data_IF_597886967400
#
_entry.id   IF_597886967400
#
_cell.length_a   1.000
_cell.length_b   1.000
_cell.length_c   1.000
_cell.angle_alpha   90.00
_cell.angle_beta   90.00
_cell.angle_gamma   90.00
#
_symmetry.space_group_name_H-M   'P 1'
#
loop_
_entity.id
_entity.type
_entity.pdbx_description
1 polymer ?
#
# COMPACT_ATOMS: atom_id res chain seq x y z
N UNK A 1 5.61 9.07 6.13
CA UNK A 1 4.47 9.86 5.01
C UNK A 1 4.49 10.95 6.29
N UNK A 2 3.75 11.11 7.31
CA UNK A 2 3.74 12.80 7.94
C UNK A 2 5.05 13.55 7.68
N UNK A 3 6.18 13.54 8.07
CA UNK A 3 7.60 14.47 7.93
C UNK A 3 7.68 14.48 6.63
N UNK A 4 7.50 13.61 5.52
CA UNK A 4 7.53 14.16 4.30
C UNK A 4 6.35 15.27 3.87
N UNK A 5 4.84 15.21 4.48
CA UNK A 5 3.81 16.02 4.13
C UNK A 5 4.57 17.32 4.62
N UNK A 6 4.91 17.17 5.96
CA UNK A 6 5.45 18.47 6.80
C UNK A 6 6.26 19.31 5.66
N UNK A 7 7.06 19.01 4.84
CA UNK A 7 8.01 19.35 4.47
C UNK A 7 7.69 20.17 2.76
N UNK A 8 6.82 19.24 2.78
CA UNK A 8 6.75 19.06 1.15
C UNK A 8 5.78 20.64 0.85
N UNK A 9 6.61 21.28 -0.65
CA UNK A 9 5.60 22.46 -0.98
C UNK A 9 5.12 22.02 -2.62
N UNK A 10 3.58 22.45 -2.08
CA UNK A 10 2.66 21.81 -2.70
C UNK A 10 2.77 23.16 -4.19
N UNK A 11 3.12 23.93 -4.08
CA UNK A 11 3.61 24.71 -5.23
C UNK A 11 4.51 24.22 -6.23
N UNK A 12 5.30 23.22 -5.98
CA UNK A 12 6.11 22.29 -7.11
C UNK A 12 5.22 21.23 -8.03
N UNK A 13 3.94 21.18 -7.25
CA UNK A 13 3.11 19.79 -7.66
C UNK A 13 2.24 19.14 -6.59
N UNK A 14 1.95 17.84 -6.72
CA UNK A 14 1.71 16.44 -6.35
C UNK A 14 2.65 15.85 -5.21
N UNK A 15 2.39 15.66 -4.19
CA UNK A 15 3.52 14.90 -3.58
C UNK A 15 3.05 13.13 -3.89
N UNK A 16 4.61 12.61 -4.58
CA UNK A 16 4.37 11.28 -4.67
C UNK A 16 5.62 10.52 -3.71
N UNK A 17 5.47 9.84 -2.92
CA UNK A 17 6.62 8.85 -2.19
C UNK A 17 6.41 7.65 -1.87
N UNK A 18 7.22 6.14 -1.69
CA UNK A 18 7.32 5.42 -1.64
C UNK A 18 8.30 5.52 -0.58
N UNK A 19 8.11 4.80 0.87
CA UNK A 19 9.29 4.48 2.22
C UNK A 19 8.80 2.76 2.44
N UNK A 20 10.41 2.21 2.21
CA UNK A 20 10.55 1.17 2.57
C UNK A 20 11.01 1.31 4.42
N UNK A 21 10.69 0.52 4.81
CA UNK A 21 11.30 0.70 6.36
C UNK A 21 11.25 -0.87 7.39
N UNK A 22 12.11 -0.81 8.48
CA UNK A 22 11.72 -1.89 9.50
C UNK A 22 11.07 -1.44 10.36
N UNK A 23 10.05 -2.02 10.70
CA UNK A 23 8.93 -1.99 11.74
C UNK A 23 9.02 -2.98 12.69
N UNK A 24 8.35 -3.04 13.79
CA UNK A 24 8.25 -3.17 15.04
C UNK A 24 7.44 -3.31 15.98
N UNK A 25 6.77 -4.70 16.37
CA UNK A 25 5.76 -5.05 16.80
C UNK A 25 5.87 -5.79 18.37
N UNK A 26 5.12 -5.66 19.12
CA UNK A 26 5.03 -6.73 20.01
C UNK A 26 4.31 -7.68 20.17
N UNK A 27 4.93 -8.56 19.24
CA UNK A 27 4.16 -9.55 18.96
C UNK A 27 5.42 -10.78 19.63
N UNK A 28 4.81 -12.47 19.52
CA UNK A 28 5.48 -13.46 20.36
C UNK A 28 6.04 -13.85 19.03
N UNK A 29 7.83 -14.46 18.48
CA UNK A 29 8.11 -14.43 17.16
C UNK A 29 7.35 -16.39 17.46
N UNK A 30 7.19 -16.53 16.03
CA UNK A 30 6.64 -17.79 16.02
C UNK A 30 7.05 -18.07 14.00
N UNK A 31 6.43 -18.95 13.12
CA UNK A 31 7.08 -19.54 12.53
C UNK A 31 6.08 -18.65 11.37
N UNK A 32 4.90 -17.75 11.54
CA UNK A 32 4.38 -16.47 10.78
C UNK A 32 4.61 -15.48 10.95
N UNK A 33 4.86 -14.72 12.04
CA UNK A 33 4.95 -13.53 13.04
C UNK A 33 6.56 -13.83 13.49
N UNK A 34 7.04 -11.99 13.48
CA UNK A 34 8.02 -11.49 13.64
C UNK A 34 8.06 -10.45 14.42
N UNK A 35 8.83 -10.29 15.52
CA UNK A 35 8.21 -9.11 16.51
C UNK A 35 9.47 -7.61 15.58
N UNK A 36 10.10 -7.83 14.99
CA UNK A 36 10.91 -6.93 13.91
C UNK A 36 10.72 -7.84 12.31
N UNK A 37 10.25 -6.83 11.08
CA UNK A 37 9.98 -7.10 9.77
C UNK A 37 10.07 -5.67 9.00
N UNK A 38 9.80 -5.91 7.88
CA UNK A 38 10.15 -5.21 6.92
C UNK A 38 8.34 -4.84 5.90
N UNK A 39 8.39 -3.39 5.91
CA UNK A 39 6.81 -3.14 5.39
C UNK A 39 7.09 -1.80 4.57
N UNK A 40 6.51 -1.36 3.31
CA UNK A 40 6.77 -0.18 2.00
C UNK A 40 5.51 0.74 2.14
N UNK A 41 5.49 1.34 2.48
CA UNK A 41 4.26 2.39 2.55
C UNK A 41 3.87 3.13 1.44
N UNK A 42 3.14 3.84 0.60
CA UNK A 42 2.98 4.86 -0.64
C UNK A 42 1.91 5.59 -0.05
N UNK A 43 2.45 6.74 -0.82
CA UNK A 43 1.30 8.19 -0.39
C UNK A 43 1.52 9.07 -1.31
N UNK A 44 0.38 9.51 -2.33
CA UNK A 44 0.44 10.51 -3.52
C UNK A 44 -1.10 10.96 -2.97
N UNK A 45 -0.42 12.67 -2.85
CA UNK A 45 -1.21 13.56 -2.58
C UNK A 45 -1.74 14.52 -3.50
N UNK A 46 -2.44 15.36 -4.11
CA UNK A 46 -2.55 15.78 -5.06
C UNK A 46 -3.85 16.55 -6.15
N UNK A 47 -4.19 17.38 -6.47
CA UNK A 47 -5.30 17.90 -6.65
C UNK A 47 -6.45 16.96 -7.35
N UNK A 48 -7.68 16.26 -7.34
CA UNK A 48 -8.14 15.35 -8.05
C UNK A 48 -7.72 13.73 -7.91
N UNK A 49 -6.93 13.51 -6.94
CA UNK A 49 -6.77 12.22 -6.76
C UNK A 49 -7.67 11.63 -6.20
N UNK A 50 -8.24 10.17 -6.84
CA UNK A 50 -9.41 9.17 -6.34
C UNK A 50 -8.89 8.62 -6.17
N UNK A 51 -9.92 7.13 -5.88
CA UNK A 51 -9.66 6.09 -5.19
C UNK A 51 -9.57 4.99 -6.75
N UNK A 52 -9.93 5.51 -7.89
CA UNK A 52 -9.26 4.78 -9.20
C UNK A 52 -7.96 4.84 -9.22
N UNK A 53 -7.58 6.16 -8.90
CA UNK A 53 -5.87 6.27 -9.14
C UNK A 53 -5.18 4.99 -8.07
N UNK A 54 -5.69 4.98 -6.96
CA UNK A 54 -5.61 4.02 -5.84
C UNK A 54 -5.44 2.74 -6.25
N UNK A 55 -6.72 2.36 -6.61
CA UNK A 55 -6.75 1.04 -7.38
C UNK A 55 -6.00 0.58 -8.40
N UNK A 56 -6.09 1.83 -9.23
CA UNK A 56 -5.18 1.16 -10.82
C UNK A 56 -3.47 1.52 -10.44
N UNK A 57 -2.92 2.00 -9.17
CA UNK A 57 -1.70 1.88 -9.31
C UNK A 57 -1.44 0.66 -8.34
N UNK A 58 -2.17 0.07 -7.28
CA UNK A 58 -2.31 -0.89 -6.69
C UNK A 58 -2.37 -2.27 -8.17
N UNK A 59 -3.01 -2.00 -8.70
CA UNK A 59 -3.28 -3.56 -9.87
C UNK A 59 -2.06 -3.38 -10.29
N UNK A 60 -1.53 -2.04 -11.13
CA UNK A 60 -0.32 -2.32 -11.82
C UNK A 60 1.05 -2.78 -11.22
N UNK A 61 1.48 -2.44 -10.05
CA UNK A 61 2.23 -3.04 -8.82
C UNK A 61 2.16 -3.94 -8.35
N UNK A 62 0.64 -4.79 -8.58
CA UNK A 62 0.31 -6.45 -8.19
C UNK A 62 0.80 -7.31 -9.82
N UNK A 63 0.62 -6.49 -10.53
CA UNK A 63 0.58 -7.97 -11.70
C UNK A 63 2.24 -7.16 -12.31
N UNK A 64 2.94 -6.75 -11.90
CA UNK A 64 4.65 -6.47 -12.14
C UNK A 64 5.06 -7.42 -11.33
N UNK A 65 4.80 -7.04 -9.85
CA UNK A 65 5.51 -8.46 -9.19
C UNK A 65 5.24 -9.29 -8.95
N UNK A 66 4.32 -10.05 -9.00
CA UNK A 66 3.23 -11.24 -8.75
C UNK A 66 2.86 -11.85 -9.92
N UNK A 67 2.71 -11.11 -11.20
CA UNK A 67 2.37 -11.66 -12.81
C UNK A 67 1.15 -10.81 -13.18
N UNK A 68 1.31 -10.99 -14.78
CA UNK A 68 0.05 -10.36 -15.13
C UNK A 68 -1.38 -10.60 -15.21
N UNK A 69 -1.47 -12.34 -15.16
CA UNK A 69 -2.11 -13.28 -14.88
C UNK A 69 -3.08 -12.78 -13.58
N UNK A 70 -2.56 -12.11 -12.38
CA UNK A 70 -3.55 -12.10 -11.42
C UNK A 70 -4.52 -11.38 -11.00
N UNK A 71 -5.68 -12.15 -10.57
CA UNK A 71 -6.86 -11.66 -10.27
C UNK A 71 -6.45 -11.29 -9.15
N UNK A 72 -7.49 -9.43 -9.02
CA UNK A 72 -7.20 -8.59 -7.89
C UNK A 72 -8.78 -8.31 -7.29
N UNK A 73 -8.74 -8.40 -6.23
CA UNK A 73 -10.34 -7.96 -5.39
C UNK A 73 -9.84 -7.16 -4.23
N UNK A 74 -10.23 -5.68 -4.23
CA UNK A 74 -10.28 -4.60 -3.21
C UNK A 74 -12.12 -4.63 -2.24
N UNK A 75 -11.23 -5.18 -1.24
CA UNK A 75 -12.60 -5.22 -0.23
C UNK A 75 -12.85 -4.21 0.70
N UNK A 76 -13.56 -3.26 1.46
CA UNK A 76 -14.13 -2.65 1.91
C UNK A 76 -13.32 -3.15 3.41
N UNK A 77 -12.27 -2.06 3.94
CA UNK A 77 -11.88 -2.04 5.51
C UNK A 77 -11.89 -1.21 5.69
N UNK A 78 -11.50 -1.29 7.02
CA UNK A 78 -11.17 0.43 8.06
C UNK A 78 -9.63 0.24 8.84
N UNK A 79 -9.57 1.58 8.12
CA UNK A 79 -7.81 2.12 9.23
C UNK A 79 -8.08 4.02 9.56
N UNK A 80 -7.58 4.12 10.46
CA UNK A 80 -8.16 4.94 10.94
C UNK A 80 -7.43 6.54 10.57
N UNK A 81 -6.83 6.07 9.60
CA UNK A 81 -5.65 7.12 8.57
C UNK A 81 -6.42 7.24 7.43
N UNK A 82 -7.47 6.27 6.73
CA UNK A 82 -7.93 6.59 5.24
C UNK A 82 -9.05 6.55 5.48
N UNK A 83 -10.41 7.32 4.93
CA UNK A 83 -11.86 7.14 4.23
C UNK A 83 -11.74 7.19 2.72
N UNK A 84 -12.17 6.62 1.97
CA UNK A 84 -12.49 4.89 2.16
C UNK A 84 -11.50 4.45 2.12
N UNK A 85 -11.85 3.15 3.04
CA UNK A 85 -10.31 1.77 3.43
C UNK A 85 -11.27 1.09 2.61
N UNK A 86 -10.01 0.18 2.09
CA UNK A 86 -10.15 -0.86 1.10
C UNK A 86 -8.45 -2.17 1.51
N UNK A 87 -9.24 -3.17 1.73
CA UNK A 87 -7.53 -4.27 1.63
C UNK A 87 -8.09 -4.68 0.15
N UNK A 88 -6.85 -5.26 0.16
CA UNK A 88 -6.62 -6.18 -1.43
C UNK A 88 -5.71 -7.65 -1.33
N UNK A 89 -7.12 -8.26 -1.79
CA UNK A 89 -7.06 -9.81 -2.38
C UNK A 89 -6.26 -10.21 -3.43
N UNK A 90 -5.31 -11.10 -4.04
CA UNK A 90 -4.73 -11.60 -5.29
C UNK A 90 -4.95 -12.92 -4.88
N UNK A 91 -5.10 -13.68 -6.19
CA UNK A 91 -5.28 -14.74 -6.31
C UNK A 91 -3.83 -15.20 -6.21
N UNK A 92 -3.91 -16.85 -5.53
CA UNK A 92 -2.67 -17.55 -5.35
C UNK A 92 -1.54 -17.35 -6.43
N UNK A 93 -0.35 -16.83 -6.27
CA UNK A 93 0.50 -16.77 -7.14
C UNK A 93 1.29 -18.35 -7.62
N UNK A 94 0.77 -19.70 -6.64
CA UNK A 94 1.49 -20.73 -6.72
C UNK A 94 -0.10 -21.85 -7.68
N UNK A 95 -1.15 -21.64 -7.05
CA UNK A 95 -2.17 -22.35 -8.20
C UNK A 95 -3.08 -21.59 -8.82
N UNK A 96 -2.69 -19.93 -8.53
CA UNK A 96 -3.33 -19.48 -9.72
C UNK A 96 -5.24 -18.92 -9.61
N UNK A 97 -5.15 -18.95 -8.38
CA UNK A 97 -6.75 -19.38 -7.59
C UNK A 97 -6.25 -19.85 -5.86
#
# INVERSE_FOLDING_TARGET
EARTLEQHDFSTGPMKMIGPGRVYRRDTDDATHSHQFFQMEGQYIGENVTMADLKGTLSFAIREFFGAEREIRFRPSYFPFTEPSVEVDISCFKCNG
#
